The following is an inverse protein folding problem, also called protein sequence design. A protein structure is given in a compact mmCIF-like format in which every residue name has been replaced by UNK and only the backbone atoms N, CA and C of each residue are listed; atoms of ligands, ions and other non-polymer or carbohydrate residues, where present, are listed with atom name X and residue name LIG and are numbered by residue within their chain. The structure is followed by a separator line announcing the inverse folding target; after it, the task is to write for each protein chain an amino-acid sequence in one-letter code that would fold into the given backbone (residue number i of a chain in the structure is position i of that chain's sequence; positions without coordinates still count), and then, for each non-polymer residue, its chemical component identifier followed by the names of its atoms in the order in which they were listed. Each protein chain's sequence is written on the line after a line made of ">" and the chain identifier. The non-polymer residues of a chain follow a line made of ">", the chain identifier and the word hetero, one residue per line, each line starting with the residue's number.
data_IF_300143506301
#
_entry.id   IF_300143506301
#
_cell.length_a   1.000
_cell.length_b   1.000
_cell.length_c   1.000
_cell.angle_alpha   90.00
_cell.angle_beta   90.00
_cell.angle_gamma   90.00
#
_symmetry.space_group_name_H-M   'P 1'
#
loop_
_entity.id
_entity.type
_entity.pdbx_description
1 polymer ?
#
# COMPACT_ATOMS: atom_id res chain seq x y z
N UNK A 1 10.02 6.76 12.69
CA UNK A 1 10.94 5.64 13.13
C UNK A 1 9.38 4.58 13.52
N UNK A 2 8.58 4.79 14.24
CA UNK A 2 7.48 3.83 14.80
C UNK A 2 6.59 3.11 12.90
N UNK A 3 7.02 4.00 12.16
CA UNK A 3 5.81 3.60 11.18
C UNK A 3 6.85 2.39 10.52
N UNK A 4 7.61 2.77 9.98
CA UNK A 4 8.91 1.95 9.48
C UNK A 4 9.11 0.52 9.72
N UNK A 5 9.25 0.71 11.19
CA UNK A 5 9.59 -0.79 12.44
C UNK A 5 7.86 -1.49 11.44
N UNK A 6 6.95 -1.08 12.07
CA UNK A 6 5.32 -1.55 11.67
C UNK A 6 5.51 -2.06 10.46
N UNK A 7 5.85 -1.59 9.34
CA UNK A 7 5.80 -1.73 7.84
C UNK A 7 6.62 -3.16 7.60
N UNK A 8 7.97 -3.14 8.05
CA UNK A 8 8.90 -4.47 8.32
C UNK A 8 7.96 -5.29 8.69
N UNK A 9 7.48 -5.48 9.80
CA UNK A 9 6.87 -6.23 10.56
C UNK A 9 6.08 -6.73 9.88
N UNK A 10 5.29 -5.71 8.94
CA UNK A 10 3.97 -6.33 8.43
C UNK A 10 4.11 -7.41 6.85
N UNK A 11 5.52 -6.57 6.27
CA UNK A 11 6.17 -6.91 5.32
C UNK A 11 6.47 -9.22 5.16
N UNK A 12 7.29 -8.47 6.76
CA UNK A 12 7.97 -10.08 7.19
C UNK A 12 6.71 -10.88 7.55
N UNK A 13 5.57 -10.63 7.90
CA UNK A 13 4.22 -11.32 8.73
C UNK A 13 4.93 -11.92 9.91
N UNK A 14 5.70 -10.59 10.60
CA UNK A 14 6.27 -10.81 12.22
C UNK A 14 5.04 -10.51 13.06
N UNK A 15 5.12 -10.78 14.21
CA UNK A 15 3.99 -9.98 15.14
C UNK A 15 2.98 -9.16 14.98
N UNK A 16 2.46 -9.38 14.00
CA UNK A 16 1.29 -8.98 12.98
C UNK A 16 0.34 -7.97 13.78
N UNK A 17 -0.23 -8.72 14.78
CA UNK A 17 -1.15 -7.90 15.44
C UNK A 17 -0.46 -6.77 16.44
N UNK A 18 0.72 -6.35 16.35
CA UNK A 18 1.12 -5.39 17.41
C UNK A 18 1.51 -4.06 16.07
N UNK A 19 2.00 -4.54 15.25
CA UNK A 19 2.46 -3.99 13.88
C UNK A 19 1.03 -3.21 13.33
N UNK A 20 -0.34 -3.90 12.84
CA UNK A 20 -1.86 -3.71 12.77
C UNK A 20 -1.90 -2.29 13.40
N UNK A 21 -1.71 -2.78 15.04
CA UNK A 21 -2.16 -1.51 16.04
C UNK A 21 -1.21 -0.37 15.88
N UNK A 22 -0.09 -0.90 15.41
CA UNK A 22 1.09 0.78 15.71
C UNK A 22 0.73 1.32 14.00
N UNK A 23 0.62 0.99 13.24
CA UNK A 23 0.54 0.96 12.33
C UNK A 23 -1.34 1.91 11.78
N UNK A 24 -2.09 1.81 12.81
CA UNK A 24 -3.25 1.89 12.83
C UNK A 24 -3.49 3.23 13.22
N UNK A 25 -2.52 3.33 14.95
CA UNK A 25 -2.24 4.43 15.30
C UNK A 25 -1.62 5.44 15.12
N UNK A 26 -0.44 4.84 14.16
CA UNK A 26 0.15 6.33 13.63
C UNK A 26 -1.01 7.27 12.35
N UNK A 27 -1.52 6.36 11.46
CA UNK A 27 -2.32 6.98 11.09
C UNK A 27 -3.73 7.90 11.54
N UNK A 28 -4.16 7.12 12.68
CA UNK A 28 -5.09 8.41 13.33
C UNK A 28 -4.46 9.39 13.96
N UNK A 29 -3.00 9.22 14.39
CA UNK A 29 -2.82 10.59 14.74
C UNK A 29 -2.15 11.74 13.19
N UNK A 30 -2.06 11.10 12.76
CA UNK A 30 -2.09 11.94 11.11
C UNK A 30 -2.81 11.15 10.07
N UNK A 31 -3.68 11.59 9.74
CA UNK A 31 -4.90 10.46 8.68
C UNK A 31 -4.56 11.30 7.61
N UNK A 32 -4.07 12.42 7.40
CA UNK A 32 -3.62 13.19 6.32
C UNK A 32 -2.28 13.11 5.44
N UNK A 33 -1.07 12.58 6.62
CA UNK A 33 -0.17 12.18 5.54
C UNK A 33 0.09 10.92 5.01
N UNK A 34 -0.15 10.88 3.69
CA UNK A 34 0.08 9.96 2.50
C UNK A 34 0.78 8.86 2.45
N UNK A 35 1.90 9.05 3.48
CA UNK A 35 2.73 7.55 3.27
C UNK A 35 1.84 6.69 4.84
N UNK A 36 1.69 7.54 5.87
CA UNK A 36 1.22 6.72 6.71
C UNK A 36 -0.12 6.12 6.43
N UNK A 37 -1.02 6.72 5.54
CA UNK A 37 -2.15 6.19 4.68
C UNK A 37 -1.74 4.99 3.74
N UNK A 38 -0.75 5.21 3.50
CA UNK A 38 -0.57 4.23 2.44
C UNK A 38 0.04 2.79 2.75
N UNK A 39 0.70 3.15 4.43
CA UNK A 39 1.33 1.87 5.23
C UNK A 39 -0.09 0.87 6.09
N UNK A 40 -0.94 2.39 6.15
CA UNK A 40 -2.55 1.55 7.09
C UNK A 40 -2.94 1.02 5.76
N UNK A 41 -3.63 1.47 4.57
CA UNK A 41 -3.93 0.73 3.54
C UNK A 41 -3.59 -0.66 3.04
N UNK A 42 -1.89 -0.70 3.34
CA UNK A 42 -1.34 -1.89 2.96
C UNK A 42 -1.84 -3.20 4.27
N UNK A 43 -1.51 -2.63 5.38
CA UNK A 43 -2.14 -3.29 6.40
C UNK A 43 -3.76 -3.71 6.32
N UNK A 44 -4.14 -2.98 5.35
CA UNK A 44 -5.81 -3.61 5.82
C UNK A 44 -5.80 -4.42 4.27
N UNK A 45 -5.30 -4.46 3.87
CA UNK A 45 -5.02 -5.42 2.76
C UNK A 45 -4.62 -6.89 3.32
N UNK A 46 -3.51 -6.68 3.81
CA UNK A 46 -2.98 -7.82 4.32
C UNK A 46 -4.73 -8.28 5.31
N UNK A 47 -5.11 -7.86 5.92
CA UNK A 47 -6.19 -8.29 6.86
C UNK A 47 -7.73 -8.66 5.52
N UNK A 48 -7.55 -8.35 4.62
CA UNK A 48 -8.48 -8.91 3.45
C UNK A 48 -9.66 -7.27 3.75
N UNK A 49 -9.70 -6.32 4.48
CA UNK A 49 -10.49 -5.55 4.15
C UNK A 49 -9.97 -4.46 3.08
N UNK A 50 -9.86 -5.01 1.79
CA UNK A 50 -9.40 -4.04 0.57
C UNK A 50 -10.33 -2.63 0.74
N UNK A 51 -11.62 -3.00 0.55
CA UNK A 51 -12.33 -1.85 0.45
C UNK A 51 -11.93 -0.68 1.91
N UNK A 52 -11.75 -0.71 3.36
CA UNK A 52 -11.40 0.01 4.04
C UNK A 52 -9.52 0.19 3.35
N UNK A 53 -9.15 -0.42 2.78
CA UNK A 53 -7.78 -0.31 2.52
C UNK A 53 -7.77 1.67 1.58
N UNK A 54 -8.73 0.89 0.44
CA UNK A 54 -9.03 1.89 -0.45
C UNK A 54 -9.44 3.42 0.17
N UNK A 55 -10.25 2.90 1.04
CA UNK A 55 -11.12 4.60 1.74
C UNK A 55 -9.45 5.06 2.55
N UNK A 56 -9.10 4.49 3.03
CA UNK A 56 -7.99 5.14 4.01
C UNK A 56 -6.96 6.30 2.54
N UNK A 57 -7.49 5.60 1.19
CA UNK A 57 -6.73 6.76 0.49
C UNK A 57 -7.26 7.73 -0.92
N UNK A 58 -8.38 7.54 -0.62
CA UNK A 58 -9.67 8.31 -1.07
C UNK A 58 -9.78 9.64 -0.91
N UNK A 59 -8.99 10.44 0.01
CA UNK A 59 -9.11 11.42 0.31
C UNK A 59 -8.34 12.32 -0.31
N UNK A 60 -6.53 11.73 -0.54
CA UNK A 60 -5.47 12.31 -1.37
C UNK A 60 -5.84 12.55 -3.02
N UNK A 61 -4.95 13.70 -3.40
CA UNK A 61 -4.89 14.36 -4.46
C UNK A 61 -3.94 13.07 -5.52
N UNK A 62 -4.68 13.12 -6.58
CA UNK A 62 -3.93 12.00 -7.79
C UNK A 62 -2.50 11.99 -7.55
N UNK A 63 -1.80 13.72 -7.36
CA UNK A 63 -0.62 14.01 -7.64
C UNK A 63 0.18 13.51 -6.20
N UNK A 64 -0.96 13.11 -4.72
CA UNK A 64 0.26 11.97 -4.27
C UNK A 64 -0.06 10.79 -3.78
N UNK A 65 -1.49 10.62 -4.82
CA UNK A 65 -1.27 9.09 -4.84
C UNK A 65 0.02 8.29 -6.03
N UNK A 66 0.27 9.01 -7.09
CA UNK A 66 1.26 9.30 -7.70
C UNK A 66 2.35 9.22 -7.51
N UNK A 67 2.77 9.68 -5.87
CA UNK A 67 4.25 9.42 -5.70
C UNK A 67 4.77 7.96 -5.44
N UNK A 68 5.82 7.42 -6.17
CA UNK A 68 6.29 6.15 -6.26
C UNK A 68 5.61 5.25 -5.28
N UNK A 69 6.85 5.90 -3.79
CA UNK A 69 6.26 5.10 -2.62
C UNK A 69 4.53 4.43 -2.96
N UNK A 70 3.86 5.52 -2.86
CA UNK A 70 2.42 5.91 -1.90
C UNK A 70 2.08 4.83 -3.57
N UNK A 71 1.98 5.17 -4.52
CA UNK A 71 1.52 4.14 -6.08
C UNK A 71 1.88 2.78 -6.16
N UNK A 72 3.07 2.50 -5.37
CA UNK A 72 3.18 1.03 -5.94
C UNK A 72 2.24 0.81 -4.26
N UNK A 73 1.67 0.79 -3.59
CA UNK A 73 0.47 0.23 -2.67
C UNK A 73 -0.65 0.47 -3.03
N UNK A 74 -0.96 1.62 -3.61
CA UNK A 74 -2.17 1.94 -4.26
C UNK A 74 -2.18 1.11 -5.73
N UNK A 75 -1.22 0.81 -6.85
CA UNK A 75 -1.47 -0.23 -7.53
C UNK A 75 -2.02 -1.79 -7.57
N UNK A 76 -1.33 -2.12 -6.25
CA UNK A 76 -1.77 -3.39 -5.72
C UNK A 76 -3.18 -3.80 -5.52
N UNK A 77 -3.37 -1.95 -4.80
CA UNK A 77 -5.01 -2.89 -4.33
C UNK A 77 -5.96 -2.31 -5.58
N UNK A 78 -5.80 -1.42 -6.24
CA UNK A 78 -6.35 -1.38 -7.67
C UNK A 78 -6.07 -2.62 -8.24
N UNK A 79 -4.90 -3.27 -8.27
CA UNK A 79 -5.20 -4.91 -9.20
C UNK A 79 -5.59 -5.87 -8.51
N UNK A 80 -5.82 -5.99 -7.44
CA UNK A 80 -6.89 -6.62 -6.25
C UNK A 80 -8.33 -6.49 -6.94
N UNK A 81 -8.93 -5.34 -6.92
CA UNK A 81 -10.75 -4.94 -7.19
C UNK A 81 -10.68 -5.07 -8.72
N UNK A 82 -9.86 -5.59 -9.55
CA UNK A 82 -9.99 -5.61 -11.28
C UNK A 82 -10.09 -3.97 -11.55
N UNK A 83 -9.55 -3.01 -10.95
CA UNK A 83 -9.37 -1.89 -11.52
C UNK A 83 -7.84 -1.61 -12.64
N UNK A 84 -7.43 -2.59 -13.65
CA UNK A 84 -6.43 -3.14 -13.85
C UNK A 84 -5.81 -1.93 -14.80
N UNK A 85 -6.70 -1.24 -15.40
CA UNK A 85 -6.12 0.03 -16.42
C UNK A 85 -5.47 1.17 -15.07
N UNK A 86 -6.89 1.44 -14.02
CA UNK A 86 -5.26 2.39 -13.02
C UNK A 86 -4.48 1.56 -12.40
N UNK A 87 -4.58 0.10 -12.59
CA UNK A 87 -3.20 -0.31 -11.56
C UNK A 87 -2.20 -0.93 -12.10
N UNK A 88 -2.25 -0.76 -13.81
CA UNK A 88 -1.07 -0.33 -14.70
C UNK A 88 -0.38 0.76 -14.35
N UNK A 89 -0.89 2.50 -14.34
CA UNK A 89 -0.62 3.39 -14.26
C UNK A 89 0.45 3.63 -13.16
N UNK A 90 -0.54 2.94 -12.15
CA UNK A 90 0.32 3.32 -10.40
C UNK A 90 1.28 1.88 -10.18
N UNK A 91 1.16 0.99 -10.49
CA UNK A 91 2.30 0.27 -10.51
C UNK A 91 3.13 0.49 -11.26
N UNK A 92 3.48 0.66 -12.71
CA UNK A 92 4.57 1.81 -13.50
C UNK A 92 5.05 2.75 -12.54
N UNK A 93 4.49 3.40 -11.76
CA UNK A 93 4.63 4.65 -10.70
C UNK A 93 5.80 4.38 -9.73
N UNK A 94 4.86 3.12 -9.21
CA UNK A 94 5.27 2.14 -7.86
C UNK A 94 6.88 1.50 -8.12
N UNK A 95 6.76 1.05 -8.97
CA UNK A 95 7.78 0.83 -9.23
C UNK A 95 9.60 1.15 -9.14
N UNK A 96 9.38 2.95 -9.38
CA UNK A 96 10.39 3.31 -9.72
C UNK A 96 10.83 4.18 -7.85
N UNK A 97 10.12 3.27 -7.32
CA UNK A 97 10.40 4.10 -5.46
C UNK A 97 11.76 3.18 -5.24
N UNK A 98 12.08 3.32 -4.27
CA UNK A 98 13.23 2.65 -3.27
C UNK A 98 12.85 1.47 -2.48
N UNK A 99 12.32 0.20 -3.51
CA UNK A 99 11.35 -0.44 -2.67
C UNK A 99 11.89 -1.20 -2.14
N UNK A 100 11.51 -2.09 -0.57
CA UNK A 100 12.25 -3.15 0.23
C UNK A 100 12.18 -4.35 -0.77
N UNK A 101 12.92 -5.90 -0.65
CA UNK A 101 12.61 -6.80 -1.44
C UNK A 101 10.97 -7.36 -1.23
N UNK A 102 9.87 -7.08 0.12
CA UNK A 102 9.39 -7.58 -0.05
C UNK A 102 7.86 -6.71 -0.77
N UNK A 103 8.06 -5.35 -0.60
CA UNK A 103 7.43 -4.75 -1.51
C UNK A 103 7.58 -5.05 -3.00
N UNK A 104 9.26 -5.00 -3.54
CA UNK A 104 8.91 -5.31 -5.10
C UNK A 104 8.69 -6.57 -5.33
N UNK A 105 8.45 -7.63 -4.50
CA UNK A 105 7.61 -9.04 -4.62
C UNK A 105 6.43 -8.00 -4.91
N UNK A 106 5.43 -7.47 -4.38
CA UNK A 106 4.25 -7.04 -4.44
C UNK A 106 3.73 -6.96 -5.15
N UNK A 107 4.66 -5.85 -5.76
CA UNK A 107 4.03 -4.49 -6.95
C UNK A 107 4.42 -5.84 -8.43
N UNK A 108 5.45 -6.69 -8.39
CA UNK A 108 5.49 -7.76 -9.46
C UNK A 108 4.88 -8.49 -9.39
N UNK A 109 4.24 -9.35 -8.48
CA UNK A 109 2.69 -9.97 -8.49
C UNK A 109 0.94 -9.08 -8.92
N UNK A 110 1.47 -8.05 -8.53
CA UNK A 110 0.04 -7.39 -8.94
C UNK A 110 0.30 -6.78 -10.31
N UNK A 111 1.51 -6.85 -10.97
CA UNK A 111 1.82 -6.33 -12.24
C UNK A 111 1.98 -7.88 -13.26
N UNK A 112 1.82 -8.99 -12.69
CA UNK A 112 1.66 -10.26 -13.60
C UNK A 112 -0.07 -10.53 -13.51
N UNK A 113 -0.44 -9.92 -12.44
CA UNK A 113 -1.95 -9.74 -12.02
C UNK A 113 -2.61 -9.04 -13.32
N UNK A 114 -2.27 -7.81 -13.46
CA UNK A 114 -2.18 -6.79 -14.44
C UNK A 114 -2.28 -7.38 -15.87
N UNK A 115 -1.14 -8.05 -16.41
CA UNK A 115 -0.50 -8.63 -17.69
C UNK A 115 -1.73 -9.20 -18.35
N UNK A 116 -2.10 -10.39 -17.42
CA UNK A 116 -3.01 -11.57 -17.03
C UNK A 116 -4.54 -11.65 -18.17
N UNK A 117 -4.83 -10.25 -18.35
CA UNK A 117 -6.30 -9.28 -18.07
C UNK A 117 -6.38 -8.61 -19.67
#
# INVERSE_FOLDING_TARGET
>A
MRNNLAQISLLLNLNSDQAYRAVREVYEQEPKNPDYAATYAFSLYLQGDVKKALQALAGFSEAELERPQIAAYYGVLLANIGDFSRAAKFLDLGEKANLLPEEKKLVEKAQLTVAQR
#
